data_IF_279894066148
#
_entry.id   IF_279894066148
#
_cell.length_a   1.000
_cell.length_b   1.000
_cell.length_c   1.000
_cell.angle_alpha   90.00
_cell.angle_beta   90.00
_cell.angle_gamma   90.00
#
_symmetry.space_group_name_H-M   'P 1'
#
loop_
_entity.id
_entity.type
_entity.pdbx_description
1 polymer ?
#
# COMPACT_ATOMS: atom_id res chain seq x y z
N UNK A 1 -3.77 17.42 9.40
CA UNK A 1 -3.46 16.61 8.29
C UNK A 1 -2.92 16.85 7.12
N UNK A 2 -2.09 16.77 6.60
CA UNK A 2 -0.82 17.51 5.85
C UNK A 2 -1.46 16.09 3.78
N UNK A 3 -1.53 17.16 2.95
CA UNK A 3 -1.87 16.26 1.79
C UNK A 3 -1.03 16.14 1.14
N UNK A 4 -0.68 14.86 0.75
CA UNK A 4 0.60 14.26 -0.11
C UNK A 4 0.20 13.59 -1.46
N UNK A 5 0.89 14.08 -2.39
CA UNK A 5 0.88 12.97 -3.36
C UNK A 5 -0.22 13.31 -4.77
N UNK A 6 -0.39 13.35 -6.09
CA UNK A 6 -1.31 13.83 -6.93
C UNK A 6 -2.77 13.52 -6.60
N UNK A 7 -3.00 12.10 -6.17
CA UNK A 7 -4.57 11.80 -5.73
C UNK A 7 -4.72 11.86 -4.27
N UNK A 8 -4.77 13.00 -3.73
CA UNK A 8 -4.87 13.84 -2.75
C UNK A 8 -5.12 12.54 -1.35
N UNK A 9 -4.26 12.51 -1.60
CA UNK A 9 -4.10 11.38 0.20
C UNK A 9 -3.78 12.14 1.07
N UNK A 10 -3.99 11.69 2.17
CA UNK A 10 -4.71 12.41 3.17
C UNK A 10 -2.94 12.15 4.47
N UNK A 11 -2.40 12.45 5.20
CA UNK A 11 -1.74 12.00 6.03
C UNK A 11 -2.03 12.85 7.57
N UNK A 12 -1.70 12.15 8.83
CA UNK A 12 -1.95 12.63 9.96
C UNK A 12 -0.50 14.18 10.03
N UNK A 13 -1.01 15.21 10.45
CA UNK A 13 0.15 16.04 10.95
C UNK A 13 0.37 15.67 12.64
N UNK A 14 -0.16 15.01 13.07
CA UNK A 14 -0.01 14.50 14.98
C UNK A 14 -0.44 12.88 15.04
N UNK A 15 0.37 12.60 15.76
CA UNK A 15 -0.20 10.88 16.19
C UNK A 15 -1.49 10.72 17.18
N UNK A 16 -1.79 11.77 17.26
CA UNK A 16 -3.11 11.88 17.66
C UNK A 16 -4.66 12.43 17.05
N UNK A 17 -3.69 12.32 15.84
CA UNK A 17 -5.14 12.20 14.53
C UNK A 17 -6.02 11.64 14.56
N UNK A 18 -7.29 11.11 14.19
CA UNK A 18 -7.70 10.18 13.60
C UNK A 18 -7.69 10.46 12.46
N UNK A 19 -6.53 9.30 11.64
CA UNK A 19 -6.16 9.04 11.02
C UNK A 19 -5.93 7.10 10.36
N UNK A 20 -6.06 6.88 9.10
CA UNK A 20 -6.77 5.65 8.33
C UNK A 20 -6.04 5.33 7.62
N UNK A 21 -5.15 4.17 7.48
CA UNK A 21 -4.19 3.95 6.88
C UNK A 21 -4.79 3.27 5.19
N UNK A 22 -4.55 4.31 4.12
CA UNK A 22 -5.24 3.62 2.61
C UNK A 22 -4.21 2.42 2.19
N UNK A 23 -5.51 1.35 1.91
CA UNK A 23 -4.91 -0.12 1.23
C UNK A 23 -5.32 -0.36 -0.16
N UNK A 24 -4.50 -0.73 -0.88
CA UNK A 24 -5.04 -0.73 -2.28
C UNK A 24 -4.22 -2.12 -2.81
N UNK A 25 -5.37 -2.90 -3.28
CA UNK A 25 -4.75 -4.31 -4.18
C UNK A 25 -4.65 -4.24 -5.56
N UNK A 26 -3.83 -5.22 -5.80
CA UNK A 26 -3.50 -5.31 -7.60
C UNK A 26 -3.43 -6.63 -7.34
N UNK A 27 -4.41 -7.45 -8.33
CA UNK A 27 -4.15 -8.96 -8.20
C UNK A 27 -3.21 -8.86 -9.65
N UNK A 28 -2.13 -9.36 -9.97
CA UNK A 28 -1.14 -9.46 -10.86
C UNK A 28 -2.07 -10.94 -12.01
N UNK A 29 -2.36 -11.97 -10.86
CA UNK A 29 -3.07 -13.06 -11.13
C UNK A 29 -3.91 -13.66 -10.25
N UNK A 30 -4.50 -14.83 -11.09
CA UNK A 30 -5.65 -15.15 -9.72
C UNK A 30 -5.16 -15.39 -8.62
N UNK A 31 -3.98 -16.24 -8.19
CA UNK A 31 -3.59 -16.43 -6.94
C UNK A 31 -1.96 -15.55 -6.53
N UNK A 32 -2.07 -14.40 -7.05
CA UNK A 32 -0.83 -13.54 -6.93
C UNK A 32 -1.49 -12.37 -6.53
N UNK A 33 -0.92 -11.82 -5.37
CA UNK A 33 -1.58 -10.96 -5.02
C UNK A 33 -0.59 -9.48 -4.44
N UNK A 34 -0.57 -8.57 -4.99
CA UNK A 34 0.26 -7.11 -4.75
C UNK A 34 -0.61 -6.20 -3.39
N UNK A 35 -0.24 -5.61 -2.59
CA UNK A 35 -0.95 -5.04 -1.84
C UNK A 35 0.20 -3.49 -0.92
N UNK A 36 -0.55 -2.72 -1.82
CA UNK A 36 0.17 -0.85 -1.12
C UNK A 36 -0.71 -0.41 0.09
N UNK A 37 0.04 0.12 1.27
CA UNK A 37 -0.13 0.31 2.20
C UNK A 37 0.19 1.74 2.79
N UNK A 38 -0.44 2.91 3.21
CA UNK A 38 -0.09 3.62 3.80
C UNK A 38 0.30 3.60 4.96
N UNK A 39 1.22 5.04 5.67
CA UNK A 39 2.05 4.43 6.97
C UNK A 39 1.86 5.62 7.31
N UNK A 40 1.99 5.78 8.78
CA UNK A 40 1.57 6.97 9.56
C UNK A 40 2.79 8.12 9.61
N UNK A 41 3.74 7.25 8.94
CA UNK A 41 5.13 8.57 9.17
C UNK A 41 5.18 9.48 7.85
N UNK A 42 3.87 9.76 6.24
CA UNK A 42 3.91 10.15 5.84
C UNK A 42 4.70 9.19 4.62
N UNK A 43 4.76 7.99 4.40
CA UNK A 43 5.29 6.79 3.24
C UNK A 43 3.87 5.83 3.21
N UNK A 44 4.54 5.44 2.41
CA UNK A 44 3.63 3.58 2.00
C UNK A 44 5.02 2.66 1.78
N UNK A 45 4.54 1.61 1.55
CA UNK A 45 5.03 0.49 0.81
C UNK A 45 4.27 -0.38 0.40
N UNK A 46 4.62 -1.51 -0.80
CA UNK A 46 3.95 -2.44 -1.02
C UNK A 46 4.53 -3.41 -1.22
N UNK A 47 3.59 -4.83 -0.89
CA UNK A 47 4.13 -6.09 -0.60
C UNK A 47 3.33 -7.22 -2.18
N UNK A 48 3.88 -8.08 -2.05
CA UNK A 48 3.54 -9.12 -3.04
C UNK A 48 3.56 -10.38 -2.48
N UNK A 49 2.59 -11.58 -2.42
CA UNK A 49 2.82 -12.95 -2.27
C UNK A 49 1.69 -13.53 -3.24
N UNK A 50 1.96 -14.77 -3.21
CA UNK A 50 1.01 -15.95 -3.31
C UNK A 50 -0.13 -16.12 -2.12
N UNK A 51 -1.59 -16.02 -2.99
CA UNK A 51 -2.73 -16.39 -2.33
C UNK A 51 -3.52 -17.72 -3.06
N UNK A 52 -4.84 -17.93 -2.03
CA UNK A 52 -5.33 -18.81 -2.44
C UNK A 52 -6.32 -18.60 -3.80
N UNK A 53 -6.27 -16.97 -3.60
CA UNK A 53 -7.27 -16.71 -4.87
C UNK A 53 -8.67 -16.61 -5.03
N UNK A 54 -9.28 -16.49 -3.73
CA UNK A 54 -10.74 -16.64 -3.02
C UNK A 54 -11.33 -15.08 -3.16
N UNK A 55 -10.78 -14.73 -1.94
CA UNK A 55 -11.43 -13.37 -1.75
C UNK A 55 -9.77 -12.46 -1.29
N UNK A 56 -9.45 -11.34 -2.25
CA UNK A 56 -8.66 -10.33 -2.13
C UNK A 56 -8.33 -9.38 -1.03
N UNK A 57 -9.44 -9.01 -0.67
CA UNK A 57 -9.85 -8.34 0.68
C UNK A 57 -9.50 -8.90 1.81
N UNK A 58 -9.64 -9.88 1.62
CA UNK A 58 -9.15 -10.55 3.15
C UNK A 58 -7.86 -11.41 3.14
N UNK A 59 -7.48 -11.56 1.77
CA UNK A 59 -5.84 -12.55 1.50
C UNK A 59 -5.18 -10.80 1.57
N UNK A 60 -5.39 -9.62 1.59
CA UNK A 60 -4.71 -8.61 1.40
C UNK A 60 -3.77 -8.43 2.80
N UNK A 61 -4.42 -8.48 4.08
CA UNK A 61 -3.93 -8.89 5.00
C UNK A 61 -2.69 -9.83 5.52
N UNK A 62 -2.88 -10.97 4.30
CA UNK A 62 -1.59 -11.83 4.75
C UNK A 62 -0.11 -10.99 4.06
N UNK A 63 -0.64 -10.89 2.93
CA UNK A 63 0.09 -10.15 2.20
C UNK A 63 1.36 -8.88 2.72
N UNK A 64 0.42 -8.20 3.85
CA UNK A 64 0.95 -6.81 4.53
C UNK A 64 1.81 -7.58 5.46
N UNK A 65 1.40 -8.46 6.04
CA UNK A 65 1.94 -9.53 7.42
C UNK A 65 3.45 -10.06 7.27
N UNK A 66 3.58 -11.12 5.53
CA UNK A 66 3.99 -11.66 5.45
C UNK A 66 4.98 -11.69 4.02
N UNK A 67 4.29 -11.22 3.44
CA UNK A 67 4.85 -10.86 1.89
C UNK A 67 5.83 -10.07 1.92
N UNK A 68 6.30 -10.39 -0.22
CA UNK A 68 7.91 -9.64 0.39
C UNK A 68 7.65 -8.19 0.02
N UNK A 69 8.56 -7.57 0.33
CA UNK A 69 8.37 -5.91 0.11
C UNK A 69 8.93 -5.69 -1.78
N UNK A 70 7.80 -5.16 -2.52
CA UNK A 70 7.94 -4.83 -3.80
C UNK A 70 9.46 -3.73 -3.74
N UNK A 71 10.17 -3.86 -4.69
CA UNK A 71 11.09 -2.80 -5.27
C UNK A 71 10.70 -1.71 -4.93
N UNK A 72 10.89 -0.26 -4.93
CA UNK A 72 10.47 0.83 -5.43
C UNK A 72 9.64 0.91 -6.44
N UNK A 73 10.47 1.10 -7.71
CA UNK A 73 10.22 0.92 -9.06
C UNK A 73 9.07 -0.07 -9.69
N UNK A 74 8.92 -0.89 -9.06
CA UNK A 74 7.72 -1.69 -9.48
C UNK A 74 6.60 -1.69 -8.71
N UNK A 75 6.51 -1.35 -7.14
CA UNK A 75 5.48 -0.33 -6.61
C UNK A 75 4.74 0.46 -7.23
N UNK A 76 5.68 1.47 -7.87
CA UNK A 76 5.29 2.13 -8.54
C UNK A 76 4.73 2.35 -10.11
N UNK A 77 5.17 1.89 -10.72
CA UNK A 77 4.16 1.00 -11.53
C UNK A 77 2.90 0.34 -11.76
N UNK A 78 2.84 -0.81 -10.36
CA UNK A 78 1.41 -1.11 -10.24
C UNK A 78 0.14 -0.13 -8.86
N UNK A 79 1.19 0.90 -8.67
CA UNK A 79 -0.06 1.46 -7.76
C UNK A 79 0.52 3.24 -8.14
N UNK A 80 0.74 3.54 -9.29
CA UNK A 80 0.76 4.96 -9.66
C UNK A 80 -0.15 5.72 -9.14
N UNK A 81 -1.41 5.70 -7.92
CA UNK A 81 -1.92 7.01 -6.91
C UNK A 81 -1.25 7.36 -5.96
N UNK A 82 0.20 6.70 -5.77
CA UNK A 82 0.84 7.31 -4.78
C UNK A 82 2.14 7.98 -5.38
N UNK A 83 1.72 8.44 -6.62
CA UNK A 83 3.27 9.34 -7.12
C UNK A 83 2.99 10.80 -6.26
N UNK A 84 4.38 11.08 -5.72
CA UNK A 84 4.61 12.00 -4.96
C UNK A 84 4.62 11.82 -3.22
N UNK A 85 4.31 10.94 -3.27
CA UNK A 85 4.50 10.13 -1.88
C UNK A 85 6.06 9.11 -1.55
N UNK A 86 6.40 9.73 -0.72
CA UNK A 86 8.07 8.90 -0.36
C UNK A 86 7.71 7.53 -0.03
N UNK A 87 8.63 6.33 -0.66
CA UNK A 87 8.48 5.21 -0.42
C UNK A 87 9.27 4.98 0.53
N UNK A 88 8.46 3.82 1.45
CA UNK A 88 9.15 3.20 2.62
C UNK A 88 10.20 2.35 2.67
N UNK A 89 11.71 2.73 2.24
CA UNK A 89 13.01 1.76 2.21
C UNK A 89 13.05 0.78 3.12
#
# INVERSE_FOLDING_TARGET
MRELGVNRILFPDSPEDDWHPITRNHALARRVLAVAKTRIEGKWAAYIDAVPGQNHDREGIRVLESGDKLPERIARLLFSEFEGIPYAH
#
